data_IF_439918018380
#
_entry.id   IF_439918018380
#
_cell.length_a   1.000
_cell.length_b   1.000
_cell.length_c   1.000
_cell.angle_alpha   90.00
_cell.angle_beta   90.00
_cell.angle_gamma   90.00
#
_symmetry.space_group_name_H-M   'P 1'
#
loop_
_entity.id
_entity.type
_entity.pdbx_description
1 polymer ?
#
# COMPACT_ATOMS: atom_id res chain seq x y z
N UNK A 1 30.61 -12.69 26.23
CA UNK A 1 31.03 -11.59 25.35
C UNK A 1 29.31 -12.06 25.03
N UNK A 2 28.48 -11.11 24.94
CA UNK A 2 26.96 -11.33 24.89
C UNK A 2 26.72 -10.44 23.30
N UNK A 3 26.80 -11.71 21.95
CA UNK A 3 26.59 -11.39 20.83
C UNK A 3 25.32 -10.97 20.74
N UNK A 4 25.55 -9.41 20.54
CA UNK A 4 24.47 -8.57 20.16
C UNK A 4 24.59 -9.00 18.74
N UNK A 5 23.33 -9.87 18.45
CA UNK A 5 22.55 -10.02 17.29
C UNK A 5 22.02 -9.07 16.82
N UNK A 6 22.93 -8.05 16.23
CA UNK A 6 22.07 -7.08 15.31
C UNK A 6 21.16 -7.69 14.50
N UNK A 7 19.52 -7.89 14.56
CA UNK A 7 18.74 -8.11 13.54
C UNK A 7 18.69 -7.17 12.57
N UNK A 8 18.94 -7.24 11.24
CA UNK A 8 19.63 -6.55 10.11
C UNK A 8 17.85 -6.25 9.70
N UNK A 9 17.13 -5.38 9.85
CA UNK A 9 16.17 -4.96 9.61
C UNK A 9 16.24 -5.20 8.22
N UNK A 10 16.18 -6.09 7.71
CA UNK A 10 15.99 -6.88 6.11
C UNK A 10 14.66 -6.12 6.00
N UNK A 11 14.86 -5.42 4.94
CA UNK A 11 13.40 -4.86 4.53
C UNK A 11 13.00 -5.27 3.24
N UNK A 12 12.51 -5.85 2.78
CA UNK A 12 11.52 -6.10 1.73
C UNK A 12 10.83 -5.69 0.70
N UNK A 13 10.92 -5.33 -0.79
CA UNK A 13 9.78 -4.41 -1.54
C UNK A 13 8.39 -5.27 -1.41
N UNK A 14 7.50 -4.73 -1.07
CA UNK A 14 5.91 -5.45 -1.32
C UNK A 14 5.48 -4.66 -2.35
N UNK A 15 5.14 -5.16 -2.89
CA UNK A 15 4.09 -4.72 -4.06
C UNK A 15 2.98 -5.13 -4.13
N UNK A 16 1.74 -4.50 -3.54
CA UNK A 16 0.10 -4.56 -3.68
C UNK A 16 -0.19 -4.13 -5.05
N UNK A 17 -1.05 -4.49 -6.00
CA UNK A 17 -1.83 -4.16 -7.00
C UNK A 17 -3.17 -4.29 -6.88
N UNK A 18 -4.03 -3.42 -6.46
CA UNK A 18 -5.72 -2.78 -6.20
C UNK A 18 -6.36 -2.67 -7.73
N UNK A 19 -7.59 -2.76 -8.27
CA UNK A 19 -7.85 -2.75 -9.09
C UNK A 19 -9.54 -1.64 -8.46
N UNK A 20 -9.43 -0.90 -9.14
CA UNK A 20 -9.83 0.55 -8.32
C UNK A 20 -11.45 1.24 -9.20
N UNK A 21 -12.31 0.96 -8.66
CA UNK A 21 -13.82 1.49 -9.84
C UNK A 21 -14.35 2.86 -9.59
N UNK A 22 -13.57 3.90 -9.92
CA UNK A 22 -13.75 5.27 -9.83
C UNK A 22 -15.59 5.56 -9.59
N UNK A 23 -16.10 4.32 -10.45
CA UNK A 23 -17.13 4.91 -10.69
C UNK A 23 -18.37 4.71 -9.04
N UNK A 24 -17.30 3.92 -8.00
CA UNK A 24 -18.33 3.25 -6.90
C UNK A 24 -16.89 3.99 -6.01
N UNK A 25 -15.78 4.29 -6.28
CA UNK A 25 -15.29 4.37 -4.65
C UNK A 25 -14.60 6.16 -5.09
N UNK A 26 -15.02 6.72 -6.54
CA UNK A 26 -14.33 8.35 -7.06
C UNK A 26 -12.58 8.30 -6.95
N UNK A 27 -12.23 9.07 -7.04
CA UNK A 27 -10.77 8.99 -7.31
C UNK A 27 -10.12 8.75 -6.30
N UNK A 28 -9.05 7.60 -6.45
CA UNK A 28 -8.08 7.01 -5.77
C UNK A 28 -7.27 7.98 -4.53
N UNK A 29 -7.40 8.15 -3.62
CA UNK A 29 -7.23 8.67 -2.30
C UNK A 29 -5.24 8.32 -2.02
N UNK A 30 -4.47 8.87 -3.08
CA UNK A 30 -3.04 9.27 -3.45
C UNK A 30 -2.49 9.96 -2.56
N UNK A 31 -3.22 10.62 -2.33
CA UNK A 31 -2.33 11.81 -1.22
C UNK A 31 -2.41 11.57 0.27
N UNK A 32 -3.58 11.09 0.70
CA UNK A 32 -3.99 10.10 2.30
C UNK A 32 -2.76 9.49 2.29
N UNK A 33 -2.53 8.38 1.10
CA UNK A 33 -1.95 7.12 1.04
C UNK A 33 -0.21 7.62 1.60
N UNK A 34 0.40 8.71 0.69
CA UNK A 34 1.51 9.67 1.01
C UNK A 34 1.87 10.06 1.88
N UNK A 35 0.69 10.89 3.10
CA UNK A 35 0.57 11.20 3.84
C UNK A 35 1.45 10.27 5.21
N UNK A 36 0.16 8.78 4.74
CA UNK A 36 0.82 7.97 6.00
C UNK A 36 1.93 7.16 5.37
N UNK A 37 2.39 6.97 4.30
CA UNK A 37 3.46 6.50 3.85
C UNK A 37 4.48 7.51 2.80
N UNK A 38 5.33 8.04 3.23
CA UNK A 38 6.24 8.67 2.50
C UNK A 38 7.29 7.78 1.23
N UNK A 39 7.72 6.92 1.80
CA UNK A 39 8.46 6.21 0.75
C UNK A 39 7.73 5.40 -0.01
N UNK A 40 6.32 4.81 0.23
CA UNK A 40 5.01 4.67 -0.52
C UNK A 40 4.98 4.91 -1.89
N UNK A 41 5.53 4.35 -3.12
CA UNK A 41 5.61 4.70 -4.02
C UNK A 41 4.34 3.93 -4.79
N UNK A 42 3.48 5.00 -5.47
CA UNK A 42 2.10 4.67 -6.42
C UNK A 42 2.01 4.92 -7.40
N UNK A 43 1.56 4.54 -8.25
CA UNK A 43 1.04 4.15 -9.50
C UNK A 43 -0.11 3.90 -9.84
N UNK A 44 -0.28 4.27 -10.92
CA UNK A 44 -1.71 4.31 -11.35
C UNK A 44 -1.70 4.47 -12.64
N UNK A 45 -2.13 3.18 -13.08
CA UNK A 45 -2.76 3.19 -14.55
C UNK A 45 -4.02 3.02 -15.14
N UNK A 46 -4.37 3.86 -16.06
CA UNK A 46 -6.24 3.80 -16.32
C UNK A 46 -6.50 2.73 -17.19
N UNK A 47 -6.98 1.85 -16.50
CA UNK A 47 -7.50 0.78 -17.82
C UNK A 47 -8.38 1.02 -18.20
N UNK A 48 -9.36 1.36 -17.77
CA UNK A 48 -10.98 2.22 -18.81
C UNK A 48 -10.98 3.88 -18.00
N UNK A 49 -12.14 4.21 -19.18
CA UNK A 49 -12.87 5.26 -18.44
C UNK A 49 -13.30 5.62 -16.18
N UNK A 50 -13.57 4.33 -16.19
CA UNK A 50 -13.59 4.29 -14.18
C UNK A 50 -13.16 3.18 -13.99
N UNK A 51 -12.03 2.19 -14.45
CA UNK A 51 -11.27 1.57 -13.91
C UNK A 51 -9.87 1.60 -14.18
N UNK A 52 -9.20 1.86 -12.85
CA UNK A 52 -8.02 2.20 -12.81
C UNK A 52 -7.29 0.92 -12.16
N UNK A 53 -5.85 0.74 -12.47
CA UNK A 53 -5.06 -0.18 -11.73
C UNK A 53 -4.23 0.04 -11.25
N UNK A 54 -4.12 0.17 -9.59
CA UNK A 54 -3.28 1.19 -8.38
C UNK A 54 -2.29 -0.08 -8.06
N UNK A 55 -1.18 0.51 -8.27
CA UNK A 55 -0.26 -0.45 -7.55
C UNK A 55 0.70 0.51 -6.55
N UNK A 56 0.73 -0.29 -5.52
CA UNK A 56 1.63 0.79 -4.22
C UNK A 56 3.04 -0.60 -4.05
N UNK A 57 4.09 0.03 -4.37
CA UNK A 57 5.28 -0.36 -3.36
C UNK A 57 5.93 0.37 -2.40
N UNK A 58 5.65 -0.58 -1.20
CA UNK A 58 6.30 -0.08 -0.35
C UNK A 58 7.64 -0.99 0.60
N UNK A 59 8.24 -0.72 1.56
CA UNK A 59 9.27 -1.70 2.29
C UNK A 59 8.71 -1.78 3.90
N UNK A 60 8.80 -3.31 3.53
CA UNK A 60 8.05 -3.78 5.02
C UNK A 60 9.49 -4.85 5.59
N UNK A 61 9.39 -5.20 6.69
CA UNK A 61 9.96 -5.93 7.10
C UNK A 61 9.98 -7.63 6.45
N UNK A 62 10.85 -8.10 6.60
CA UNK A 62 10.88 -9.50 5.96
C UNK A 62 9.93 -10.01 6.58
N UNK A 63 10.27 -10.33 8.43
CA UNK A 63 9.59 -10.73 9.23
C UNK A 63 8.05 -10.60 9.43
N UNK A 64 7.24 -9.31 8.37
CA UNK A 64 6.07 -9.38 8.48
C UNK A 64 5.53 -9.82 7.44
N UNK A 65 4.24 -10.34 7.47
CA UNK A 65 3.48 -10.93 6.48
C UNK A 65 2.98 -10.05 5.15
N UNK A 66 3.09 -10.42 4.64
CA UNK A 66 2.95 -9.84 3.23
C UNK A 66 1.09 -9.58 2.72
N UNK A 67 0.54 -10.54 3.47
CA UNK A 67 -0.87 -10.41 3.70
C UNK A 67 -1.59 -10.04 4.88
N UNK A 68 -0.85 -9.50 5.74
CA UNK A 68 -1.65 -9.18 6.90
C UNK A 68 -1.38 -7.62 6.13
N UNK A 69 -0.10 -7.17 5.49
CA UNK A 69 0.67 -5.74 5.25
C UNK A 69 -0.40 -5.46 4.25
N UNK A 70 -1.16 -5.98 3.18
CA UNK A 70 -2.13 -6.44 2.28
C UNK A 70 -3.56 -5.82 2.85
N UNK A 71 -3.82 -6.50 3.69
CA UNK A 71 -4.95 -6.29 4.31
C UNK A 71 -5.15 -5.08 4.89
N UNK A 72 -4.24 -4.25 5.29
CA UNK A 72 -3.84 -2.81 6.32
C UNK A 72 -3.92 -1.92 5.35
N UNK A 73 -3.46 -1.67 4.42
CA UNK A 73 -3.64 -1.41 3.80
C UNK A 73 -4.67 -1.32 2.59
N UNK A 74 -5.30 -2.48 2.33
CA UNK A 74 -6.60 -2.66 1.91
C UNK A 74 -7.63 -1.82 2.76
N UNK A 75 -8.05 -2.06 3.95
CA UNK A 75 -8.51 -1.89 5.08
C UNK A 75 -8.64 0.49 5.53
N UNK A 76 -7.55 0.37 5.04
CA UNK A 76 -6.99 1.65 5.73
C UNK A 76 -7.78 2.56 3.82
N UNK A 77 -7.51 2.10 2.84
CA UNK A 77 -8.14 2.67 1.36
C UNK A 77 -9.58 2.09 1.56
N UNK A 78 -9.92 1.47 1.88
CA UNK A 78 -11.46 1.35 2.45
C UNK A 78 -11.97 2.40 3.27
N UNK A 79 -11.17 2.46 4.58
CA UNK A 79 -11.88 3.69 5.29
C UNK A 79 -11.56 4.98 4.66
N UNK A 80 -10.50 5.78 4.38
CA UNK A 80 -10.06 6.58 3.30
C UNK A 80 -11.75 6.81 2.42
N UNK A 81 -12.37 5.96 1.79
CA UNK A 81 -13.13 5.56 0.63
C UNK A 81 -14.44 5.84 1.41
N UNK A 82 -14.45 5.24 2.32
CA UNK A 82 -16.01 5.59 2.58
C UNK A 82 -16.19 7.02 3.70
N UNK A 83 -15.39 7.35 4.48
CA UNK A 83 -15.12 8.90 4.69
C UNK A 83 -15.19 10.35 3.96
N UNK A 84 -15.05 10.03 3.06
CA UNK A 84 -15.36 11.24 1.70
C UNK A 84 -16.50 11.01 1.06
#
# INVERSE_FOLDING_TARGET
>A
MVAQTQKQNIMKNFTLTIKWDRLRQGDFPTEDIKKTDTNATISIEKVSNFKEKITITTLIEEEENELEVAYEIGSYIHSISINR
#
